data_IF_975231019578
#
_entry.id   IF_975231019578
#
_cell.length_a   1.000
_cell.length_b   1.000
_cell.length_c   1.000
_cell.angle_alpha   90.00
_cell.angle_beta   90.00
_cell.angle_gamma   90.00
#
_symmetry.space_group_name_H-M   'P 1'
#
loop_
_entity.id
_entity.type
_entity.pdbx_description
1 polymer ?
#
# COMPACT_ATOMS: atom_id res chain seq x y z
N UNK A 1 5.78 -1.17 -1.32
CA UNK A 1 6.06 -2.13 0.10
C UNK A 1 4.76 -3.15 -0.74
N UNK A 2 3.81 -2.77 -0.57
CA UNK A 2 2.73 -3.53 -1.03
C UNK A 2 2.66 -4.52 -2.13
N UNK A 3 3.31 -4.42 -2.94
CA UNK A 3 4.01 -5.00 -4.32
C UNK A 3 4.57 -5.93 -4.62
N UNK A 4 5.32 -6.27 -3.22
CA UNK A 4 6.11 -7.23 -2.96
C UNK A 4 5.32 -8.97 -2.74
N UNK A 5 6.23 -9.91 -2.54
CA UNK A 5 5.55 -11.13 -2.11
C UNK A 5 5.84 -11.38 -1.33
N UNK A 6 5.34 -11.62 -0.03
CA UNK A 6 5.50 -12.00 1.28
C UNK A 6 5.51 -10.92 2.33
N UNK A 7 5.93 -10.84 3.26
CA UNK A 7 6.16 -9.82 4.11
C UNK A 7 4.74 -8.95 4.87
N UNK A 8 3.94 -10.12 5.37
CA UNK A 8 2.59 -9.91 5.28
C UNK A 8 2.20 -9.17 6.34
N UNK A 9 2.89 -9.55 7.43
CA UNK A 9 2.72 -8.89 8.52
C UNK A 9 3.54 -6.95 8.40
N UNK A 10 4.71 -6.93 8.17
CA UNK A 10 5.63 -5.63 8.20
C UNK A 10 5.75 -4.85 7.47
N UNK A 11 4.97 -5.38 6.07
CA UNK A 11 4.16 -4.63 5.04
C UNK A 11 2.54 -4.37 5.12
N UNK A 12 2.43 -4.63 6.39
CA UNK A 12 0.62 -4.48 6.69
C UNK A 12 -0.71 -5.21 5.44
N UNK A 13 -0.45 -5.88 4.60
CA UNK A 13 -0.87 -6.24 3.86
C UNK A 13 -2.43 -6.68 5.12
N UNK A 14 -3.31 -6.50 3.73
CA UNK A 14 -5.01 -6.49 4.24
C UNK A 14 -5.18 -8.53 3.90
N UNK A 15 -5.30 -8.75 5.37
CA UNK A 15 -5.68 -10.35 5.07
C UNK A 15 -6.70 -10.95 4.62
N UNK A 16 -6.59 -12.24 4.04
CA UNK A 16 -7.87 -12.62 2.90
C UNK A 16 -9.61 -12.83 3.42
N UNK A 17 -9.88 -12.92 4.98
CA UNK A 17 -10.55 -12.62 5.29
C UNK A 17 -11.24 -11.18 5.76
N UNK A 18 -10.36 -10.15 6.26
CA UNK A 18 -10.68 -9.17 5.27
C UNK A 18 -11.46 -8.55 4.33
N UNK A 19 -10.97 -9.15 3.20
CA UNK A 19 -10.96 -8.59 2.08
C UNK A 19 -12.82 -8.73 1.68
N UNK A 20 -13.24 -9.39 2.36
CA UNK A 20 -15.14 -9.71 2.19
C UNK A 20 -15.36 -9.87 0.56
N UNK A 21 -14.11 -10.53 0.13
CA UNK A 21 -14.39 -11.38 -1.55
C UNK A 21 -14.18 -10.03 -2.53
N UNK A 22 -13.50 -8.78 -2.03
CA UNK A 22 -13.44 -8.05 -2.54
C UNK A 22 -11.85 -8.10 -3.38
N UNK A 23 -11.80 -8.13 -4.60
CA UNK A 23 -10.47 -8.13 -5.72
C UNK A 23 -9.40 -7.49 -5.74
N UNK A 24 -8.82 -7.99 -4.75
CA UNK A 24 -7.47 -6.44 -4.66
C UNK A 24 -6.68 -7.25 -5.69
N UNK A 25 -5.72 -6.11 -6.25
CA UNK A 25 -4.69 -6.47 -7.33
C UNK A 25 -3.90 -5.17 -6.21
N UNK A 26 -2.77 -6.20 -6.00
CA UNK A 26 -0.91 -5.23 -5.62
C UNK A 26 -0.22 -5.31 -7.02
N UNK A 27 -0.40 -4.20 -7.47
CA UNK A 27 0.31 -3.57 -8.46
C UNK A 27 0.97 -2.42 -8.95
N UNK A 28 2.21 -2.65 -9.29
CA UNK A 28 2.95 -1.09 -9.59
C UNK A 28 2.01 -0.43 -10.73
N UNK A 29 2.16 0.84 -10.23
CA UNK A 29 1.38 1.75 -11.01
C UNK A 29 1.27 1.98 -12.43
N UNK A 30 2.69 1.34 -12.58
CA UNK A 30 2.76 1.35 -14.70
C UNK A 30 2.25 0.38 -15.10
N UNK A 31 1.31 -0.46 -14.42
CA UNK A 31 0.81 -1.67 -14.99
C UNK A 31 -0.10 -1.62 -14.33
N UNK A 32 -1.07 -0.43 -14.03
CA UNK A 32 -2.45 -0.15 -13.86
C UNK A 32 -3.44 -0.60 -15.01
N UNK A 33 -3.94 -1.74 -15.12
CA UNK A 33 -5.37 -1.83 -16.03
C UNK A 33 -6.53 -1.45 -15.05
N UNK A 34 -7.42 -0.59 -15.89
CA UNK A 34 -8.35 -0.23 -15.25
C UNK A 34 -9.55 -0.89 -16.39
N UNK A 35 -9.78 -2.05 -15.75
CA UNK A 35 -11.76 -2.76 -16.29
C UNK A 35 -12.51 -1.69 -16.09
N UNK A 36 -13.74 -1.73 -17.00
CA UNK A 36 -14.53 -1.50 -17.17
C UNK A 36 -15.90 -1.39 -16.70
N UNK A 37 -15.62 -2.78 -15.77
CA UNK A 37 -16.77 -3.61 -15.53
C UNK A 37 -17.37 -2.76 -13.78
N UNK A 38 -16.35 -2.39 -13.68
CA UNK A 38 -16.55 -1.70 -11.82
C UNK A 38 -15.70 -0.26 -11.61
N UNK A 39 -16.44 0.04 -10.46
CA UNK A 39 -15.72 1.35 -9.79
C UNK A 39 -14.42 1.23 -9.32
N UNK A 40 -12.75 1.37 -9.87
CA UNK A 40 -11.51 1.01 -9.63
C UNK A 40 -11.08 2.00 -8.12
N UNK A 41 -10.97 1.50 -7.24
CA UNK A 41 -10.38 2.26 -5.86
C UNK A 41 -9.28 2.23 -5.93
N UNK A 42 -8.74 3.21 -6.00
CA UNK A 42 -6.59 3.28 -5.70
C UNK A 42 -6.44 3.55 -4.22
N UNK A 43 -6.13 2.75 -3.52
CA UNK A 43 -5.69 2.83 -2.13
C UNK A 43 -4.18 2.73 -1.92
N UNK A 44 -3.41 3.44 -1.17
CA UNK A 44 -2.30 3.80 -0.96
C UNK A 44 -1.68 4.96 -0.17
N UNK A 45 -0.68 4.49 1.00
CA UNK A 45 -0.03 5.69 1.62
C UNK A 45 1.06 6.23 0.91
N UNK A 46 1.38 6.06 -0.35
CA UNK A 46 2.44 6.52 -1.34
C UNK A 46 2.16 7.10 -2.45
N UNK A 47 1.87 8.83 -2.22
CA UNK A 47 1.23 9.73 -2.62
C UNK A 47 2.04 10.28 -4.47
N UNK A 48 3.27 9.85 -4.16
CA UNK A 48 3.85 9.73 -5.63
C UNK A 48 3.28 9.06 -6.79
N UNK A 49 2.86 7.97 -6.09
CA UNK A 49 2.65 6.89 -7.38
C UNK A 49 0.97 7.25 -7.69
N UNK A 50 0.06 7.87 -6.84
CA UNK A 50 -1.11 8.40 -7.45
C UNK A 50 -0.61 9.66 -8.14
N UNK A 51 -0.07 10.67 -7.54
CA UNK A 51 0.74 11.97 -8.29
C UNK A 51 0.94 11.86 -9.84
N UNK A 52 1.85 10.98 -10.38
CA UNK A 52 2.41 10.35 -11.26
C UNK A 52 1.38 10.77 -12.75
N UNK A 53 0.54 9.45 -12.36
CA UNK A 53 -0.35 9.57 -13.64
C UNK A 53 -1.52 10.26 -13.96
N UNK A 54 -1.79 10.98 -12.53
CA UNK A 54 -2.74 12.11 -12.60
C UNK A 54 -2.64 13.37 -12.79
N UNK A 55 -0.88 13.89 -12.58
CA UNK A 55 -0.30 15.17 -13.75
C UNK A 55 0.27 14.53 -14.74
N UNK A 56 0.84 13.71 -15.01
CA UNK A 56 1.32 13.31 -16.54
C UNK A 56 0.13 13.35 -17.80
N UNK A 57 1.17 14.11 -18.64
CA UNK A 57 0.53 14.61 -19.66
C UNK A 57 0.07 13.73 -20.75
N UNK A 58 1.33 12.82 -20.50
CA UNK A 58 0.79 11.68 -21.75
C UNK A 58 -0.05 10.38 -20.72
N UNK A 59 -0.11 10.40 -19.73
CA UNK A 59 -1.79 9.54 -19.43
C UNK A 59 -3.24 10.22 -19.36
N UNK A 60 -3.01 11.67 -19.44
CA UNK A 60 -4.00 12.56 -19.44
C UNK A 60 -5.47 12.31 -18.81
N UNK A 61 -4.80 11.50 -17.39
CA UNK A 61 -6.21 10.53 -16.19
C UNK A 61 -7.23 11.48 -15.77
N UNK A 62 -6.17 12.69 -15.62
CA UNK A 62 -7.89 14.06 -15.44
C UNK A 62 -8.82 14.44 -16.44
N UNK A 63 -8.54 13.77 -17.57
CA UNK A 63 -9.58 14.14 -19.07
C UNK A 63 -10.02 13.02 -19.25
N UNK A 64 -9.32 11.02 -18.72
CA UNK A 64 -9.93 9.81 -19.22
C UNK A 64 -11.06 9.52 -17.69
N UNK A 65 -11.01 10.14 -16.94
CA UNK A 65 -11.84 9.65 -15.56
C UNK A 65 -12.20 10.77 -14.90
N UNK A 66 -13.46 10.65 -14.68
CA UNK A 66 -14.00 11.14 -13.30
C UNK A 66 -13.56 11.18 -12.02
N UNK A 67 -12.36 11.62 -11.51
CA UNK A 67 -11.56 10.93 -10.30
C UNK A 67 -12.48 11.95 -8.74
N UNK A 68 -12.90 10.82 -7.98
CA UNK A 68 -12.89 11.45 -6.85
C UNK A 68 -11.78 10.93 -5.39
N UNK A 69 -11.04 11.99 -5.02
CA UNK A 69 -9.88 12.07 -3.98
C UNK A 69 -10.45 11.52 -2.39
N UNK A 70 -10.26 10.84 -1.83
CA UNK A 70 -11.10 10.53 -0.64
C UNK A 70 -9.60 10.72 0.52
N UNK A 71 -9.52 12.00 1.25
CA UNK A 71 -8.50 12.03 2.66
C UNK A 71 -8.77 11.55 3.45
N UNK A 72 -8.14 10.97 4.11
CA UNK A 72 -8.92 10.22 5.39
C UNK A 72 -7.27 10.83 6.76
N UNK A 73 -7.75 11.85 7.34
CA UNK A 73 -7.09 12.43 8.23
C UNK A 73 -7.70 12.65 9.71
N UNK A 74 -6.61 12.48 10.34
CA UNK A 74 -6.50 12.18 12.05
C UNK A 74 -5.83 13.30 13.02
N UNK A 75 -6.06 13.13 14.10
CA UNK A 75 -5.46 14.76 14.93
C UNK A 75 -4.08 13.33 15.05
N UNK A 76 -3.20 14.25 15.03
CA UNK A 76 -1.48 13.69 14.93
C UNK A 76 -1.31 12.60 16.26
N UNK A 77 -1.87 13.09 17.57
CA UNK A 77 -2.15 12.37 18.83
C UNK A 77 -2.86 10.96 18.60
N UNK A 78 -3.58 11.17 18.12
CA UNK A 78 -4.26 9.92 18.13
C UNK A 78 -3.72 9.07 17.33
N UNK A 79 -3.10 9.40 15.54
CA UNK A 79 -2.43 8.38 14.88
C UNK A 79 -1.34 7.65 15.65
N UNK A 80 -0.19 8.79 16.14
CA UNK A 80 0.46 8.42 17.08
C UNK A 80 0.29 7.07 17.80
N UNK A 81 -0.78 7.17 18.86
CA UNK A 81 -1.15 6.22 19.84
C UNK A 81 -1.53 5.18 18.88
N UNK A 82 -2.37 5.48 18.16
CA UNK A 82 -2.56 3.85 17.10
C UNK A 82 -1.78 3.23 16.38
N UNK A 83 -0.65 3.82 15.66
CA UNK A 83 0.36 3.37 15.09
C UNK A 83 1.23 2.30 16.15
N UNK A 84 1.65 2.74 17.30
CA UNK A 84 2.02 2.22 18.70
C UNK A 84 2.11 0.99 19.18
N UNK A 85 0.60 1.15 19.19
CA UNK A 85 -0.48 -0.16 19.34
C UNK A 85 -0.18 -1.33 18.36
N UNK A 86 -0.02 -0.54 17.02
CA UNK A 86 -0.38 -1.50 15.94
C UNK A 86 0.88 -2.38 15.76
N UNK A 87 1.98 -1.59 15.88
CA UNK A 87 3.49 -2.24 16.12
C UNK A 87 4.07 -2.89 16.83
N UNK A 88 3.09 -2.85 18.31
CA UNK A 88 2.70 -3.86 19.22
C UNK A 88 1.95 -4.94 19.07
N UNK A 89 0.86 -5.19 17.83
CA UNK A 89 0.59 -6.11 17.47
C UNK A 89 1.33 -6.72 16.54
N UNK A 90 2.19 -6.18 15.80
CA UNK A 90 2.80 -6.47 14.62
C UNK A 90 3.52 -7.16 15.13
N UNK A 91 4.42 -6.88 16.07
CA UNK A 91 5.98 -7.92 16.81
C UNK A 91 5.28 -8.52 17.60
N UNK A 92 3.87 -9.01 18.47
CA UNK A 92 3.58 -10.09 18.37
C UNK A 92 2.88 -11.13 17.32
N UNK A 93 2.44 -10.48 16.48
CA UNK A 93 1.90 -11.65 15.45
C UNK A 93 3.31 -12.04 14.75
N UNK A 94 4.10 -11.80 15.20
CA UNK A 94 5.83 -12.62 14.48
C UNK A 94 6.57 -11.50 13.55
N UNK A 95 6.02 -10.46 13.85
CA UNK A 95 6.82 -9.33 12.46
C UNK A 95 8.71 -9.38 12.67
N UNK A 96 8.92 -9.73 14.02
CA UNK A 96 10.34 -10.10 14.14
C UNK A 96 10.91 -11.36 12.96
N UNK A 97 9.86 -12.23 13.05
CA UNK A 97 10.80 -13.66 12.51
C UNK A 97 10.50 -13.55 11.58
N UNK A 98 9.28 -12.92 10.77
CA UNK A 98 8.97 -12.36 9.14
C UNK A 98 10.60 -11.76 8.70
N UNK A 99 11.09 -10.72 9.26
CA UNK A 99 11.79 -9.87 8.77
C UNK A 99 13.28 -10.36 8.97
N UNK A 100 13.44 -11.65 9.67
CA UNK A 100 14.67 -12.62 10.28
C UNK A 100 14.92 -12.84 8.91
N UNK A 101 13.57 -13.80 8.33
CA UNK A 101 14.33 -14.63 6.97
C UNK A 101 14.36 -13.57 6.08
N UNK A 102 14.07 -12.39 5.35
CA UNK A 102 15.28 -11.79 4.53
C UNK A 102 15.93 -11.07 4.88
N UNK A 103 16.55 -11.04 6.06
CA UNK A 103 17.75 -10.41 6.55
C UNK A 103 19.02 -10.49 6.28
N UNK A 104 19.66 -9.85 5.36
CA UNK A 104 21.09 -10.27 4.54
C UNK A 104 22.29 -8.80 5.13
N UNK A 105 23.25 -9.77 5.76
CA UNK A 105 24.42 -8.87 6.22
C UNK A 105 25.23 -8.31 5.39
N UNK A 106 25.08 -6.57 5.12
CA UNK A 106 25.94 -6.16 4.55
C UNK A 106 25.08 -5.92 3.08
N UNK A 107 23.79 -5.84 3.39
CA UNK A 107 22.92 -5.47 1.81
C UNK A 107 22.50 -4.07 1.45
N UNK A 108 22.00 -3.27 0.45
CA UNK A 108 21.85 -2.26 0.11
C UNK A 108 20.68 -1.88 0.35
N UNK A 109 20.12 -2.06 1.81
CA UNK A 109 18.54 -1.64 1.53
C UNK A 109 18.00 -0.02 1.55
N UNK A 110 18.90 0.60 0.71
CA UNK A 110 18.77 1.89 0.40
C UNK A 110 17.66 1.65 -1.23
N UNK A 111 17.31 0.33 -1.50
CA UNK A 111 16.93 0.18 -2.44
C UNK A 111 15.29 -0.51 -2.46
N UNK A 112 14.69 -1.34 -3.08
CA UNK A 112 13.51 -1.79 -2.80
C UNK A 112 13.66 -3.41 -2.43
N UNK A 113 12.68 -4.12 -2.12
CA UNK A 113 12.84 -5.59 -2.18
C UNK A 113 13.17 -6.16 -2.88
#
# INVERSE_FOLDING_TARGET
MQVYKGLEIVTNKIINTQKQGVKLCQIPTSQLKIFTQHVPIVVGGSNFYIEIPVEDSVFMFKYKYDTCFIWIDVEQSVLNRRVDIRVDQMVNAGLVDEVRQIFILDEDYTKGI
#
